data_IF_266139635699
#
_entry.id   IF_266139635699
#
_cell.length_a   1.000
_cell.length_b   1.000
_cell.length_c   1.000
_cell.angle_alpha   90.00
_cell.angle_beta   90.00
_cell.angle_gamma   90.00
#
_symmetry.space_group_name_H-M   'P 1'
#
loop_
_entity.id
_entity.type
_entity.pdbx_description
1 polymer ?
#
# COMPACT_ATOMS: atom_id res chain seq x y z
N UNK A 1 -66.91 14.51 1.65
CA UNK A 1 -66.38 15.44 0.50
C UNK A 1 -65.46 16.40 1.00
N UNK A 2 -65.10 16.72 0.13
CA UNK A 2 -63.61 17.95 -0.37
C UNK A 2 -63.17 18.54 0.63
N UNK A 3 -61.78 18.86 0.96
CA UNK A 3 -60.80 19.18 0.64
C UNK A 3 -60.48 20.79 0.26
N UNK A 4 -59.62 21.63 1.68
CA UNK A 4 -58.93 22.07 0.70
C UNK A 4 -57.07 22.01 1.26
N UNK A 5 -56.78 22.15 0.84
CA UNK A 5 -55.39 21.84 0.79
C UNK A 5 -54.85 23.04 1.71
N UNK A 6 -53.93 22.19 2.95
CA UNK A 6 -52.95 22.63 3.57
C UNK A 6 -51.41 22.77 2.77
N UNK A 7 -50.32 23.39 2.48
CA UNK A 7 -49.21 23.59 1.45
C UNK A 7 -48.47 22.93 2.62
N UNK A 8 -48.22 21.94 2.31
CA UNK A 8 -46.50 21.10 2.78
C UNK A 8 -45.37 22.01 2.04
N UNK A 9 -45.06 23.05 2.99
CA UNK A 9 -44.24 23.56 2.34
C UNK A 9 -42.51 22.51 2.81
N UNK A 10 -42.59 21.83 1.91
CA UNK A 10 -41.09 21.01 1.59
C UNK A 10 -39.76 21.50 1.62
N UNK A 11 -39.34 22.12 3.15
CA UNK A 11 -38.22 22.53 3.02
C UNK A 11 -37.47 21.13 2.80
N UNK A 12 -36.43 21.21 1.11
CA UNK A 12 -35.31 20.31 1.07
C UNK A 12 -34.44 20.52 1.59
N UNK A 13 -34.04 20.32 2.94
CA UNK A 13 -32.82 20.26 3.45
C UNK A 13 -31.54 19.44 2.73
N UNK A 14 -30.82 20.14 1.66
CA UNK A 14 -29.71 19.46 1.47
C UNK A 14 -28.87 18.93 2.56
N UNK A 15 -28.90 17.77 3.02
CA UNK A 15 -27.76 17.36 3.59
C UNK A 15 -26.58 16.47 3.26
N UNK A 16 -25.41 18.13 2.98
CA UNK A 16 -24.46 17.66 2.55
C UNK A 16 -24.09 16.00 3.22
N UNK A 17 -23.91 15.07 2.52
CA UNK A 17 -23.40 14.00 3.34
C UNK A 17 -21.97 14.82 2.41
N UNK A 18 -20.86 15.11 3.58
CA UNK A 18 -19.97 15.20 3.01
C UNK A 18 -19.44 13.59 3.05
N UNK A 19 -18.84 12.75 2.17
CA UNK A 19 -17.95 12.23 2.06
C UNK A 19 -16.71 12.06 2.59
N UNK A 20 -16.69 11.83 3.75
CA UNK A 20 -15.91 11.49 4.52
C UNK A 20 -14.83 10.54 3.77
N UNK A 21 -13.90 11.04 3.47
CA UNK A 21 -12.95 10.77 2.73
C UNK A 21 -12.33 9.29 3.54
N UNK A 22 -12.58 7.82 2.57
CA UNK A 22 -12.04 6.62 3.55
C UNK A 22 -10.86 6.74 3.41
N UNK A 23 -10.36 7.53 4.01
CA UNK A 23 -8.74 7.18 4.64
C UNK A 23 -8.67 6.21 5.64
N UNK A 24 -8.76 5.01 5.22
CA UNK A 24 -8.82 3.93 6.60
C UNK A 24 -8.68 2.40 5.87
N UNK A 25 -8.84 2.13 4.60
CA UNK A 25 -9.21 0.88 4.05
C UNK A 25 -7.92 -0.06 3.54
N UNK A 26 -6.86 0.56 2.94
CA UNK A 26 -5.95 0.68 2.36
C UNK A 26 -5.30 -0.26 1.94
N UNK A 27 -4.53 -0.28 3.19
CA UNK A 27 -3.76 -1.03 4.30
C UNK A 27 -4.44 -2.17 5.19
N UNK A 28 -3.82 -3.26 5.27
CA UNK A 28 -3.85 -4.40 6.51
C UNK A 28 -3.76 -3.55 8.24
N UNK A 29 -4.22 -4.39 9.32
CA UNK A 29 -3.86 -4.27 10.55
C UNK A 29 -2.91 -4.73 11.36
N UNK A 30 -1.54 -4.28 11.09
CA UNK A 30 -0.93 -4.51 11.26
C UNK A 30 -0.30 -3.91 12.54
N UNK A 31 0.02 -5.12 13.50
CA UNK A 31 1.07 -4.24 15.03
C UNK A 31 2.31 -3.36 14.52
N UNK A 32 2.51 -2.62 15.20
CA UNK A 32 3.96 -1.94 15.39
C UNK A 32 4.87 -2.98 16.03
N UNK A 33 6.29 -3.19 16.02
CA UNK A 33 7.52 -3.91 16.57
C UNK A 33 8.43 -4.27 15.75
N UNK A 34 9.03 -5.51 16.51
CA UNK A 34 10.40 -5.89 15.67
C UNK A 34 9.89 -6.57 14.75
N UNK A 35 10.04 -6.15 13.49
CA UNK A 35 9.88 -7.08 11.99
C UNK A 35 11.11 -7.63 11.48
N UNK A 36 10.81 -9.13 10.78
CA UNK A 36 11.74 -9.82 9.96
C UNK A 36 11.48 -9.49 8.54
N UNK A 37 12.02 -9.56 7.76
CA UNK A 37 11.47 -9.59 6.47
C UNK A 37 12.82 -10.50 5.78
N UNK A 38 12.40 -11.01 5.01
CA UNK A 38 12.66 -11.71 4.27
C UNK A 38 12.50 -11.57 2.57
N UNK A 39 13.28 -10.96 1.71
CA UNK A 39 13.32 -10.70 0.37
C UNK A 39 13.34 -11.68 -0.48
N UNK A 40 12.79 -12.23 -1.61
CA UNK A 40 13.47 -13.11 -2.65
C UNK A 40 12.93 -12.41 -3.79
N UNK A 41 13.41 -12.65 -5.44
CA UNK A 41 13.39 -12.28 -6.77
C UNK A 41 13.83 -10.88 -6.69
N UNK A 42 15.00 -11.05 -7.04
CA UNK A 42 15.40 -9.60 -7.73
C UNK A 42 16.39 -10.15 -8.54
N UNK A 43 16.24 -10.00 -9.82
CA UNK A 43 17.40 -10.29 -10.96
C UNK A 43 18.66 -9.15 -10.37
N UNK A 44 19.38 -9.69 -9.23
CA UNK A 44 20.35 -8.61 -9.06
C UNK A 44 21.74 -9.93 -9.14
N UNK A 45 23.03 -9.54 -8.91
CA UNK A 45 23.76 -10.93 -9.13
C UNK A 45 23.23 -12.17 -8.68
N UNK A 46 23.84 -13.24 -8.93
CA UNK A 46 23.68 -14.93 -8.49
C UNK A 46 23.69 -14.77 -6.78
N UNK A 47 24.06 -14.16 -6.39
CA UNK A 47 24.96 -13.85 -4.90
C UNK A 47 23.73 -12.97 -4.28
N UNK A 48 22.40 -12.19 -5.03
CA UNK A 48 21.73 -11.60 -3.75
C UNK A 48 21.11 -12.30 -2.86
N UNK A 49 22.07 -13.22 -1.88
CA UNK A 49 21.51 -13.77 -1.19
C UNK A 49 19.90 -12.95 -0.47
N UNK A 50 19.34 -13.84 -0.37
CA UNK A 50 18.05 -13.55 0.66
C UNK A 50 18.25 -12.63 2.16
N UNK A 51 18.35 -11.35 2.21
CA UNK A 51 19.11 -10.57 3.35
C UNK A 51 17.48 -10.56 4.24
N UNK A 52 17.62 -11.22 5.23
CA UNK A 52 16.99 -11.25 6.42
C UNK A 52 16.84 -10.10 7.25
N UNK A 53 16.25 -9.21 7.29
CA UNK A 53 16.54 -7.91 7.93
C UNK A 53 15.97 -7.66 8.70
N UNK A 54 16.01 -7.21 9.99
CA UNK A 54 15.01 -7.02 11.08
C UNK A 54 15.06 -5.41 11.41
N UNK A 55 13.47 -5.08 11.52
CA UNK A 55 13.55 -3.59 11.77
C UNK A 55 12.70 -3.05 12.36
N UNK A 56 12.81 -2.36 13.88
CA UNK A 56 11.69 -1.69 14.37
C UNK A 56 10.73 -0.66 14.01
N UNK A 57 9.58 -0.91 13.46
CA UNK A 57 8.89 -0.19 12.66
C UNK A 57 7.36 -0.37 12.56
N UNK A 58 6.34 0.64 12.70
CA UNK A 58 5.34 0.00 12.27
C UNK A 58 4.94 0.47 10.95
N UNK A 59 4.62 -1.21 10.20
CA UNK A 59 4.48 -1.59 8.87
C UNK A 59 3.56 -0.94 7.87
N UNK A 60 2.54 -0.37 8.59
CA UNK A 60 1.64 0.23 7.97
C UNK A 60 1.60 1.62 7.72
N UNK A 61 2.83 2.33 9.04
CA UNK A 61 2.97 3.93 8.54
C UNK A 61 4.53 4.13 7.74
N UNK A 62 4.92 2.89 7.37
CA UNK A 62 6.02 3.04 6.45
C UNK A 62 5.73 2.80 5.55
N UNK A 63 4.67 1.67 4.97
CA UNK A 63 4.18 1.59 3.81
C UNK A 63 3.16 3.26 3.15
N UNK A 64 2.56 4.06 4.02
CA UNK A 64 2.46 5.24 3.62
C UNK A 64 3.29 5.86 3.33
N UNK A 65 4.85 6.00 4.33
CA UNK A 65 5.42 6.89 4.12
C UNK A 65 6.15 6.71 2.90
N UNK A 66 6.49 5.57 2.34
CA UNK A 66 6.98 4.88 1.13
C UNK A 66 6.24 5.56 -0.26
N UNK A 67 5.17 5.15 0.07
CA UNK A 67 4.24 5.41 -1.28
C UNK A 67 3.72 7.34 -1.04
N UNK A 68 3.90 8.25 -0.30
CA UNK A 68 4.12 9.23 -0.13
C UNK A 68 5.79 10.11 -0.75
N UNK A 69 6.92 9.07 -0.53
CA UNK A 69 7.90 9.33 -1.05
C UNK A 69 7.87 9.09 -2.72
N UNK A 70 7.36 7.66 -2.98
CA UNK A 70 7.48 7.42 -4.46
C UNK A 70 6.81 8.25 -5.17
N UNK A 71 5.50 8.88 -4.55
CA UNK A 71 4.29 9.40 -5.29
C UNK A 71 4.99 11.27 -5.28
N UNK A 72 5.88 11.11 -4.32
CA UNK A 72 6.94 12.84 -4.95
C UNK A 72 8.25 12.38 -5.59
N UNK A 73 8.05 11.59 -6.22
CA UNK A 73 8.99 10.78 -7.22
C UNK A 73 8.96 10.91 -8.51
N UNK A 74 7.32 10.62 -9.08
CA UNK A 74 6.54 10.86 -10.01
C UNK A 74 5.67 9.65 -10.23
N UNK A 75 5.28 8.81 -8.94
CA UNK A 75 4.88 7.63 -9.03
C UNK A 75 3.28 7.73 -8.64
N UNK A 76 2.12 7.21 -9.43
CA UNK A 76 0.60 7.20 -9.41
C UNK A 76 -0.01 5.72 -9.24
N UNK A 77 -0.64 5.81 -7.74
CA UNK A 77 -1.31 4.99 -7.66
C UNK A 77 -2.63 4.92 -7.61
N UNK A 78 -3.43 3.57 -8.28
CA UNK A 78 -4.48 3.09 -8.26
C UNK A 78 -4.90 3.10 -7.06
N UNK A 79 -6.62 3.13 -7.12
CA UNK A 79 -7.25 2.85 -5.97
C UNK A 79 -6.55 1.48 -5.53
N UNK A 80 -6.37 1.23 -3.72
CA UNK A 80 -6.46 0.10 -3.28
C UNK A 80 -7.70 -1.08 -3.86
N UNK A 81 -7.29 -2.10 -4.21
CA UNK A 81 -8.46 -3.27 -4.20
C UNK A 81 -8.49 -4.34 -3.06
N UNK A 82 -9.54 -4.05 -2.36
CA UNK A 82 -9.52 -5.22 -1.03
C UNK A 82 -10.28 -5.88 -1.55
N UNK A 83 -9.61 -7.47 -0.84
CA UNK A 83 -10.72 -8.73 -0.72
C UNK A 83 -10.34 -9.43 0.48
N UNK A 84 -10.91 -9.26 0.82
CA UNK A 84 -10.32 -10.25 2.73
C UNK A 84 -9.34 -9.41 3.01
N UNK A 85 -8.27 -10.46 3.20
CA UNK A 85 -6.76 -10.16 3.75
C UNK A 85 -5.81 -9.94 2.50
N UNK A 86 -6.82 -9.74 1.44
CA UNK A 86 -5.68 -9.75 -0.17
C UNK A 86 -6.40 -8.13 -0.06
N UNK A 87 -4.75 -7.15 -0.71
CA UNK A 87 -4.67 -5.83 -1.15
C UNK A 87 -4.05 -5.51 -2.14
N UNK A 88 -4.79 -5.72 -3.45
CA UNK A 88 -4.10 -5.15 -4.36
C UNK A 88 -3.72 -4.04 -4.82
N UNK A 89 -2.65 -3.27 -5.45
CA UNK A 89 -2.19 -1.93 -5.34
C UNK A 89 -1.35 -2.08 -6.71
N UNK A 90 -1.58 -0.91 -8.08
CA UNK A 90 -0.29 -0.83 -8.71
C UNK A 90 -0.13 0.72 -8.38
N UNK A 91 1.52 0.71 -8.90
CA UNK A 91 2.00 1.93 -9.12
C UNK A 91 2.67 2.27 -10.76
N UNK A 92 1.75 3.25 -11.10
CA UNK A 92 2.83 3.51 -12.32
C UNK A 92 3.63 4.33 -12.25
N UNK A 93 4.82 4.76 -12.65
CA UNK A 93 5.98 5.89 -12.05
C UNK A 93 6.62 6.31 -13.54
N UNK A 94 6.56 7.38 -13.94
CA UNK A 94 7.30 8.20 -14.49
C UNK A 94 8.59 8.86 -14.05
N UNK A 95 8.91 8.99 -13.47
CA UNK A 95 10.84 9.47 -13.24
C UNK A 95 11.65 9.89 -13.76
N UNK A 96 12.03 11.42 -13.60
CA UNK A 96 12.50 11.92 -14.63
C UNK A 96 14.07 10.90 -14.46
N UNK A 97 14.82 11.09 -15.55
CA UNK A 97 16.09 10.33 -15.84
C UNK A 97 16.05 9.13 -15.50
N UNK A 98 14.92 8.50 -15.04
CA UNK A 98 14.94 6.45 -14.42
C UNK A 98 14.02 6.03 -15.48
N UNK A 99 12.99 6.42 -16.11
CA UNK A 99 12.27 5.89 -17.00
C UNK A 99 10.81 5.79 -16.30
N UNK A 100 10.15 4.71 -17.19
CA UNK A 100 8.55 4.41 -17.72
C UNK A 100 8.18 3.24 -16.33
N UNK A 101 8.43 2.81 -15.20
CA UNK A 101 7.74 1.36 -14.59
C UNK A 101 5.92 1.19 -14.54
N UNK A 102 5.87 0.04 -14.46
CA UNK A 102 4.71 -0.19 -13.59
C UNK A 102 4.64 -1.38 -12.71
N UNK A 103 4.19 -1.33 -11.66
CA UNK A 103 4.30 -2.33 -10.95
C UNK A 103 2.61 -2.94 -10.19
N UNK A 104 2.76 -4.02 -10.00
CA UNK A 104 1.80 -4.48 -9.42
C UNK A 104 1.77 -5.08 -8.31
N UNK A 105 1.36 -4.98 -7.20
CA UNK A 105 1.60 -5.23 -6.02
C UNK A 105 0.53 -6.03 -5.10
N UNK A 106 0.58 -7.56 -4.75
CA UNK A 106 -0.31 -8.34 -4.01
C UNK A 106 0.17 -8.78 -2.71
N UNK A 107 -0.50 -7.91 -1.39
CA UNK A 107 -0.26 -7.88 -0.26
C UNK A 107 -1.76 -8.94 0.05
N UNK A 108 -0.94 -9.61 0.88
CA UNK A 108 -1.88 -10.89 1.48
C UNK A 108 -1.71 -10.80 3.47
N UNK A 109 -2.50 -10.43 3.86
CA UNK A 109 -1.90 -9.98 5.55
C UNK A 109 -2.47 -11.93 6.05
N UNK A 110 -1.41 -12.51 6.27
CA UNK A 110 -1.87 -13.70 7.57
C UNK A 110 -2.52 -13.35 8.71
N UNK A 111 -1.67 -12.56 9.49
CA UNK A 111 -2.04 -12.28 10.57
C UNK A 111 -1.66 -10.47 10.90
N UNK A 112 -2.52 -10.04 12.23
CA UNK A 112 -1.79 -8.84 12.68
C UNK A 112 -0.40 -8.92 12.43
N UNK A 113 0.52 -9.93 12.58
CA UNK A 113 1.64 -10.22 12.72
C UNK A 113 2.86 -10.53 11.75
N UNK A 114 2.21 -10.92 10.44
CA UNK A 114 2.48 -11.72 9.55
C UNK A 114 1.90 -11.13 8.04
N UNK A 115 2.83 -11.10 7.21
CA UNK A 115 2.32 -10.44 5.52
C UNK A 115 3.03 -11.03 4.33
N UNK A 116 2.67 -11.20 3.48
CA UNK A 116 3.43 -11.25 2.51
C UNK A 116 2.91 -10.45 1.17
N UNK A 117 4.03 -10.16 0.13
CA UNK A 117 3.63 -9.18 -0.37
C UNK A 117 4.51 -9.83 -1.76
N UNK A 118 3.71 -9.58 -2.94
CA UNK A 118 4.20 -10.61 -4.30
C UNK A 118 4.42 -8.72 -5.13
N UNK A 119 5.93 -8.94 -5.82
CA UNK A 119 5.58 -7.37 -6.85
C UNK A 119 6.01 -7.98 -8.07
N UNK A 120 5.33 -7.41 -9.27
CA UNK A 120 5.68 -7.50 -10.42
C UNK A 120 5.78 -6.43 -11.10
N UNK A 121 6.96 -6.48 -11.77
CA UNK A 121 7.31 -4.92 -12.31
C UNK A 121 7.53 -5.20 -14.11
N UNK A 122 7.37 -3.96 -14.77
CA UNK A 122 7.65 -4.00 -15.86
C UNK A 122 7.77 -2.80 -16.55
N UNK A 123 8.70 -2.48 -17.71
CA UNK A 123 8.69 -1.20 -18.14
C UNK A 123 9.94 -0.80 -18.93
N UNK A 124 10.39 0.35 -18.59
CA UNK A 124 12.14 0.60 -18.79
C UNK A 124 12.79 1.28 -17.91
N UNK A 125 13.82 1.02 -17.75
CA UNK A 125 14.80 1.76 -16.80
C UNK A 125 16.18 2.43 -17.45
N UNK A 126 16.34 3.85 -17.94
CA UNK A 126 17.11 4.30 -18.33
C UNK A 126 17.61 4.11 -19.71
N UNK A 127 16.10 3.87 -20.44
CA UNK A 127 16.24 3.17 -21.71
C UNK A 127 16.18 1.88 -22.13
N UNK A 128 16.35 1.17 -20.96
CA UNK A 128 16.59 -0.28 -21.26
C UNK A 128 15.02 -1.12 -20.56
N UNK A 129 14.56 -1.79 -21.76
CA UNK A 129 13.68 -2.73 -20.97
C UNK A 129 13.84 -4.00 -19.98
N UNK A 130 13.15 -3.46 -18.39
CA UNK A 130 12.81 -4.00 -17.26
C UNK A 130 11.36 -5.33 -17.42
N UNK A 131 12.04 -6.07 -16.66
CA UNK A 131 10.74 -7.22 -16.03
C UNK A 131 11.42 -7.85 -14.61
N UNK A 132 10.42 -7.63 -13.81
CA UNK A 132 11.27 -8.18 -12.17
C UNK A 132 10.27 -8.79 -11.48
N UNK A 133 9.79 -9.76 -10.80
CA UNK A 133 9.64 -10.15 -10.36
C UNK A 133 9.68 -10.69 -8.68
N UNK A 134 9.29 -9.89 -7.28
CA UNK A 134 9.85 -10.19 -6.12
C UNK A 134 8.65 -10.72 -5.54
N UNK A 135 9.28 -11.32 -3.88
CA UNK A 135 8.49 -11.60 -2.77
C UNK A 135 9.68 -11.15 -1.51
N UNK A 136 8.16 -10.27 -0.90
CA UNK A 136 8.59 -10.23 0.38
C UNK A 136 7.94 -11.03 1.44
N UNK A 137 8.47 -11.64 2.42
CA UNK A 137 7.69 -12.57 3.41
C UNK A 137 8.25 -11.22 5.08
N UNK A 138 7.01 -10.97 5.86
CA UNK A 138 7.14 -10.87 6.78
C UNK A 138 6.46 -10.81 7.97
N UNK A 139 7.20 -11.19 9.43
CA UNK A 139 6.94 -12.14 10.43
C UNK A 139 6.96 -10.63 11.72
N UNK A 140 6.30 -10.32 12.54
CA UNK A 140 6.69 -9.72 13.62
C UNK A 140 7.50 -10.55 14.47
N UNK A 141 8.45 -10.47 15.01
CA UNK A 141 9.29 -11.04 15.89
C UNK A 141 9.47 -10.52 17.12
N UNK A 142 9.32 -9.47 17.80
CA UNK A 142 9.07 -8.97 19.03
C UNK A 142 8.66 -7.81 19.12
N UNK A 143 8.55 -7.22 20.69
CA UNK A 143 8.51 -5.48 20.55
C UNK A 143 9.72 -4.79 20.39
N UNK A 144 9.94 -3.46 19.77
CA UNK A 144 11.00 -2.74 19.76
C UNK A 144 11.53 -2.90 20.63
N UNK A 145 13.20 -2.29 21.03
CA UNK A 145 14.11 -2.07 22.01
C UNK A 145 14.11 -1.00 22.26
N UNK A 146 13.83 -0.22 23.64
CA UNK A 146 13.83 0.77 23.97
C UNK A 146 15.03 1.87 23.40
N UNK A 147 14.29 2.80 22.86
CA UNK A 147 15.02 3.76 21.97
C UNK A 147 15.53 3.44 20.65
N UNK A 148 15.06 2.25 19.81
CA UNK A 148 14.91 1.83 18.63
C UNK A 148 13.71 1.74 17.46
N UNK A 149 12.63 2.60 18.39
CA UNK A 149 11.48 2.55 17.13
C UNK A 149 12.14 4.09 15.91
N UNK A 150 12.20 3.52 14.54
CA UNK A 150 12.09 4.59 13.43
C UNK A 150 10.19 4.90 13.26
#
# INVERSE_FOLDING_TARGET
MSSFQRACAVSIAWVLCGDAAAAGNDFPKLKPGEWEFTRKGFEGPPNAQSLAVKECLDPVRTMREQNAMLAQAGCKFDPVKVEGNVYTYTAQCDIPDMGKTRSVSVLTAESDRAYTVKVESEGEIKGKPMKASEILTARRVGNCAVGKAK
#
